data_IF_620938446683
#
_entry.id   IF_620938446683
#
_cell.length_a   1.000
_cell.length_b   1.000
_cell.length_c   1.000
_cell.angle_alpha   90.00
_cell.angle_beta   90.00
_cell.angle_gamma   90.00
#
_symmetry.space_group_name_H-M   'P 1'
#
loop_
_entity.id
_entity.type
_entity.pdbx_description
1 polymer ?
#
# COMPACT_ATOMS: atom_id res chain seq x y z
N UNK A 1 -3.92 13.74 -0.43
CA UNK A 1 -3.89 12.61 -1.15
C UNK A 1 -4.38 11.38 -0.67
N UNK A 2 -4.39 10.59 -1.76
CA UNK A 2 -5.13 9.24 -1.62
C UNK A 2 -3.98 7.82 -1.85
N UNK A 3 -4.08 7.22 -0.90
CA UNK A 3 -3.16 6.01 -0.94
C UNK A 3 -3.49 4.72 -0.96
N UNK A 4 -3.22 4.16 -1.49
CA UNK A 4 -4.38 2.27 -1.60
C UNK A 4 -3.15 1.37 -1.21
N UNK A 5 -3.03 0.92 -0.39
CA UNK A 5 -2.88 -0.60 0.36
C UNK A 5 -3.31 -1.30 0.14
N UNK A 6 -2.33 -2.70 -0.67
CA UNK A 6 -2.82 -3.91 -0.38
C UNK A 6 -3.45 -4.05 0.48
N UNK A 7 -2.57 -4.35 1.43
CA UNK A 7 -2.79 -5.04 2.85
C UNK A 7 -3.18 -3.75 3.95
N UNK A 8 -3.24 -4.41 5.36
CA UNK A 8 -3.59 -3.78 6.16
C UNK A 8 -1.90 -3.43 7.16
N UNK A 9 -1.28 -2.55 6.80
CA UNK A 9 0.26 -2.31 7.24
C UNK A 9 0.96 -1.84 5.67
N UNK A 10 0.86 -1.72 4.90
CA UNK A 10 1.64 -1.36 3.64
C UNK A 10 1.81 0.34 3.55
N UNK A 11 0.87 0.28 3.42
CA UNK A 11 0.71 1.87 2.98
C UNK A 11 1.34 2.50 4.12
N UNK A 12 1.71 2.15 5.33
CA UNK A 12 2.01 3.07 6.77
C UNK A 12 3.98 2.83 6.70
N UNK A 13 3.55 0.95 6.28
CA UNK A 13 5.60 0.55 5.81
C UNK A 13 6.07 1.08 4.99
N UNK A 14 5.47 1.48 3.44
CA UNK A 14 5.81 1.95 2.58
C UNK A 14 6.01 3.70 2.25
N UNK A 15 4.54 4.31 2.81
CA UNK A 15 4.50 6.12 2.66
C UNK A 15 4.39 6.24 4.03
N UNK A 16 4.61 6.05 4.87
CA UNK A 16 4.35 6.66 6.50
C UNK A 16 4.70 8.16 6.75
N UNK A 17 6.08 8.42 6.38
CA UNK A 17 6.68 9.88 6.29
C UNK A 17 5.72 10.60 5.31
N UNK A 18 5.59 10.62 4.28
CA UNK A 18 4.19 11.13 3.24
C UNK A 18 3.31 11.37 3.57
N UNK A 19 2.44 10.60 4.50
CA UNK A 19 1.37 10.42 5.50
C UNK A 19 1.77 11.24 6.26
N UNK A 20 2.85 11.08 7.37
CA UNK A 20 3.10 12.58 8.11
C UNK A 20 2.72 13.92 7.78
N UNK A 21 3.43 13.97 6.42
CA UNK A 21 3.48 15.17 6.09
C UNK A 21 2.38 15.34 5.16
N UNK A 22 1.30 15.12 5.41
CA UNK A 22 0.15 15.31 4.90
C UNK A 22 -1.41 14.82 5.25
N UNK A 23 -1.34 15.74 6.43
CA UNK A 23 -2.66 15.33 7.48
C UNK A 23 -3.89 15.09 6.89
N UNK A 24 -4.93 14.94 6.97
CA UNK A 24 -5.93 14.72 6.07
C UNK A 24 -6.05 13.31 5.19
N UNK A 25 -5.08 13.00 5.04
CA UNK A 25 -4.88 11.78 4.08
C UNK A 25 -5.37 10.82 3.91
N UNK A 26 -5.98 9.93 2.75
CA UNK A 26 -7.07 8.91 3.19
C UNK A 26 -5.94 7.40 2.61
N UNK A 27 -6.58 6.87 3.33
CA UNK A 27 -5.87 5.17 2.74
C UNK A 27 -6.70 4.07 2.64
N UNK A 28 -6.80 3.58 1.54
CA UNK A 28 -7.59 2.67 1.15
C UNK A 28 -7.46 1.18 0.62
N UNK A 29 -7.35 0.65 2.00
CA UNK A 29 -6.62 -0.82 1.90
C UNK A 29 -7.91 -2.12 1.40
N UNK A 30 -7.08 -2.16 0.31
CA UNK A 30 -8.08 -3.34 -0.45
C UNK A 30 -8.62 -4.64 -0.36
N UNK A 31 -7.55 -5.56 0.10
CA UNK A 31 -7.79 -6.77 1.31
C UNK A 31 -7.55 -6.62 2.52
N UNK A 32 -9.01 -6.28 3.44
CA UNK A 32 -9.13 -5.56 4.88
C UNK A 32 -10.49 -6.73 4.78
N UNK A 33 -10.92 -7.39 3.80
CA UNK A 33 -11.88 -8.43 4.34
C UNK A 33 -11.76 -9.99 5.42
N UNK A 34 -12.82 -9.81 5.87
CA UNK A 34 -12.66 -11.02 6.64
C UNK A 34 -13.27 -12.51 5.92
N UNK A 35 -12.73 -13.33 6.33
CA UNK A 35 -13.77 -14.86 5.35
C UNK A 35 -15.28 -14.79 6.56
N UNK A 36 -15.86 -15.70 6.09
CA UNK A 36 -17.22 -15.65 6.36
C UNK A 36 -16.94 -17.04 7.24
N UNK A 37 -15.88 -18.07 7.08
CA UNK A 37 -15.36 -19.04 8.06
C UNK A 37 -14.20 -18.76 8.51
N UNK A 38 -13.91 -19.26 10.10
CA UNK A 38 -12.94 -19.14 10.66
C UNK A 38 -11.80 -20.16 10.49
N UNK A 39 -11.21 -19.47 9.54
CA UNK A 39 -9.89 -20.51 8.71
C UNK A 39 -8.78 -19.85 9.50
N UNK A 40 -7.54 -20.89 9.73
CA UNK A 40 -6.93 -20.43 10.74
C UNK A 40 -5.43 -20.72 9.05
N UNK A 41 -4.64 -19.46 9.19
CA UNK A 41 -3.24 -19.66 8.03
C UNK A 41 -2.13 -19.71 9.31
N UNK A 42 -1.17 -19.78 8.36
CA UNK A 42 0.08 -20.43 9.53
C UNK A 42 0.24 -18.71 9.60
N UNK A 43 -0.25 -17.69 8.40
CA UNK A 43 0.51 -16.44 8.49
C UNK A 43 -0.04 -15.43 10.16
N UNK A 44 -1.74 -16.11 10.02
CA UNK A 44 -2.04 -16.02 11.50
C UNK A 44 -1.85 -16.13 12.79
N UNK A 45 -1.29 -17.66 12.66
CA UNK A 45 -0.69 -18.45 13.47
C UNK A 45 0.82 -17.58 14.15
N UNK A 46 1.33 -16.85 13.00
CA UNK A 46 2.64 -16.24 13.38
C UNK A 46 2.80 -15.29 13.76
N UNK A 47 1.36 -14.34 13.58
CA UNK A 47 1.06 -12.85 14.47
C UNK A 47 0.34 -13.41 15.30
N UNK A 48 -0.19 -14.57 15.85
CA UNK A 48 -0.34 -14.88 17.42
C UNK A 48 -2.03 -14.84 17.50
N UNK A 49 -2.64 -14.85 15.91
CA UNK A 49 -4.05 -14.74 16.31
C UNK A 49 -4.73 -16.47 16.58
N UNK A 50 -5.74 -17.21 16.85
CA UNK A 50 -6.27 -17.94 16.84
C UNK A 50 -7.30 -18.60 15.55
N UNK A 51 -7.22 -17.21 14.86
CA UNK A 51 -8.16 -17.37 13.18
C UNK A 51 -8.07 -16.25 12.80
N UNK A 52 -8.88 -16.26 11.60
CA UNK A 52 -8.98 -15.44 10.54
C UNK A 52 -9.51 -13.95 11.14
N UNK A 53 -11.02 -14.39 11.43
CA UNK A 53 -11.66 -13.71 12.26
C UNK A 53 -10.50 -12.40 13.69
N UNK A 54 -10.33 -13.07 13.98
CA UNK A 54 -9.84 -12.94 15.44
C UNK A 54 -8.56 -11.52 14.70
N UNK A 55 -7.50 -12.46 12.99
CA UNK A 55 -6.40 -11.84 12.41
C UNK A 55 -6.89 -10.16 11.94
N UNK A 56 -8.40 -10.36 11.18
CA UNK A 56 -8.87 -9.12 10.65
C UNK A 56 -9.30 -8.44 11.43
N UNK A 57 -10.12 -8.50 12.73
CA UNK A 57 -10.79 -7.44 13.55
C UNK A 57 -9.52 -6.95 14.12
N UNK A 58 -8.63 -7.72 14.96
CA UNK A 58 -7.22 -7.26 15.25
C UNK A 58 -6.76 -5.97 14.51
N UNK A 59 -6.15 -6.46 12.89
CA UNK A 59 -5.07 -6.13 12.17
C UNK A 59 -6.30 -4.31 11.40
N UNK A 60 -7.32 -4.72 11.34
CA UNK A 60 -8.20 -3.50 11.17
C UNK A 60 -7.96 -2.23 12.16
N UNK A 61 -7.90 -2.73 13.45
CA UNK A 61 -7.67 -2.01 14.91
C UNK A 61 -6.45 -1.47 14.85
N UNK A 62 -5.37 -1.88 14.50
CA UNK A 62 -3.68 -1.74 14.49
C UNK A 62 -3.50 -0.84 13.04
N UNK A 63 -4.38 -0.55 11.80
CA UNK A 63 -4.56 -0.13 10.97
C UNK A 63 -4.93 1.28 11.39
N UNK A 64 -5.92 1.26 11.90
CA UNK A 64 -6.91 2.43 12.28
C UNK A 64 -5.77 3.43 13.07
N UNK A 65 -5.26 2.85 14.42
CA UNK A 65 -4.37 3.24 15.09
C UNK A 65 -3.05 3.64 14.41
N UNK A 66 -2.55 3.24 13.85
CA UNK A 66 -1.45 4.02 12.87
C UNK A 66 -1.72 4.63 12.27
N UNK A 67 -2.81 5.20 11.38
CA UNK A 67 -3.42 5.95 10.21
C UNK A 67 -3.83 7.06 11.43
N UNK A 68 -4.79 6.99 12.66
CA UNK A 68 -4.69 8.15 13.00
C UNK A 68 -3.48 8.88 13.84
N UNK A 69 -2.65 8.02 14.05
CA UNK A 69 -0.91 8.80 14.79
C UNK A 69 -0.21 9.30 14.04
N UNK A 70 -0.77 9.72 12.33
CA UNK A 70 -0.07 10.45 10.95
C UNK A 70 -0.80 11.29 10.80
N UNK A 71 -2.30 11.41 11.30
CA UNK A 71 -3.39 12.35 11.06
C UNK A 71 -4.41 11.75 9.51
N UNK A 72 -3.87 10.77 9.06
CA UNK A 72 -4.97 9.81 8.10
C UNK A 72 -5.90 9.11 8.39
N UNK A 73 -6.87 8.87 7.21
CA UNK A 73 -7.97 8.16 7.46
C UNK A 73 -8.31 6.80 6.66
N UNK A 74 -8.79 6.13 7.79
CA UNK A 74 -8.69 4.71 7.05
C UNK A 74 -9.98 4.64 5.79
N UNK A 75 -9.93 3.49 5.03
CA UNK A 75 -11.00 3.40 4.51
C UNK A 75 -10.80 1.81 3.84
N UNK A 76 -11.39 0.76 4.66
CA UNK A 76 -11.38 -0.86 4.50
C UNK A 76 -12.39 -1.06 3.15
N UNK A 77 -11.51 -1.45 2.21
CA UNK A 77 -12.73 -2.67 1.36
C UNK A 77 -12.83 -3.84 2.04
N UNK A 78 -13.63 -4.48 1.62
CA UNK A 78 -13.88 -5.93 1.88
C UNK A 78 -13.91 -7.27 1.69
N UNK A 79 -12.90 -7.03 0.27
CA UNK A 79 -11.74 -8.20 -0.44
C UNK A 79 -11.18 -8.68 0.68
N UNK A 80 -11.19 -9.88 0.20
CA UNK A 80 -10.50 -10.81 1.27
C UNK A 80 -8.81 -11.13 0.30
N UNK A 81 -7.72 -11.04 1.31
CA UNK A 81 -6.11 -11.15 1.25
C UNK A 81 -6.28 -12.54 0.46
N UNK A 82 -5.56 -12.72 -0.51
CA UNK A 82 -5.27 -14.08 -1.12
C UNK A 82 -5.32 -15.36 -0.10
N UNK A 83 -4.42 -15.09 1.22
CA UNK A 83 -4.38 -16.29 2.08
C UNK A 83 -5.92 -17.13 2.39
N UNK A 84 -6.57 -15.81 2.29
CA UNK A 84 -7.98 -16.33 2.48
C UNK A 84 -9.25 -16.93 1.73
N UNK A 85 -8.79 -16.21 0.33
CA UNK A 85 -9.60 -16.10 -0.38
C UNK A 85 -9.77 -17.40 -1.68
N UNK A 86 -8.25 -18.33 -1.66
CA UNK A 86 -8.35 -19.51 -2.19
C UNK A 86 -8.60 -18.95 -3.63
N UNK A 87 -10.15 -19.93 -3.85
CA UNK A 87 -10.21 -19.84 -5.51
C UNK A 87 -11.63 -18.89 -5.82
N UNK A 88 -11.78 -18.10 -4.37
CA UNK A 88 -12.58 -16.93 -4.53
C UNK A 88 -11.67 -15.56 -4.52
N UNK A 89 -10.63 -15.23 -4.91
CA UNK A 89 -9.97 -14.05 -5.20
C UNK A 89 -10.80 -13.32 -5.98
N UNK A 90 -10.98 -11.76 -5.90
CA UNK A 90 -11.20 -10.81 -6.10
C UNK A 90 -10.60 -10.77 -7.68
N UNK A 91 -11.38 -10.45 -8.93
CA UNK A 91 -10.88 -10.64 -10.07
C UNK A 91 -9.97 -9.08 -10.34
N UNK A 92 -9.60 -8.91 -10.73
CA UNK A 92 -9.03 -7.71 -11.34
C UNK A 92 -9.75 -6.26 -11.76
N UNK A 93 -11.17 -6.52 -12.26
CA UNK A 93 -12.14 -6.11 -12.76
C UNK A 93 -13.38 -5.36 -11.82
N UNK A 94 -13.28 -6.12 -10.99
CA UNK A 94 -13.60 -6.39 -9.28
C UNK A 94 -12.88 -5.30 -8.30
N UNK A 95 -11.71 -5.38 -8.32
CA UNK A 95 -10.67 -4.47 -7.73
C UNK A 95 -10.97 -2.84 -7.87
N UNK A 96 -10.23 -2.99 -9.43
CA UNK A 96 -10.40 -1.64 -10.53
C UNK A 96 -11.77 -0.75 -10.63
N UNK A 97 -13.06 -1.70 -10.32
CA UNK A 97 -14.49 -1.14 -9.90
C UNK A 97 -14.48 -0.19 -8.82
N UNK A 98 -14.25 -1.31 -7.57
CA UNK A 98 -14.05 -0.51 -6.19
C UNK A 98 -13.09 0.36 -5.73
N UNK A 99 -12.04 0.36 -6.57
CA UNK A 99 -10.93 1.59 -6.39
C UNK A 99 -11.66 2.54 -7.30
N UNK A 100 -12.19 2.42 -8.36
CA UNK A 100 -12.76 3.59 -9.03
C UNK A 100 -13.67 4.42 -8.24
N UNK A 101 -14.91 3.96 -7.56
CA UNK A 101 -15.49 4.19 -6.68
C UNK A 101 -14.98 4.85 -5.53
N UNK A 102 -13.81 4.67 -5.09
CA UNK A 102 -13.27 5.25 -3.65
C UNK A 102 -12.86 6.61 -4.14
N UNK A 103 -11.63 6.34 -5.46
CA UNK A 103 -11.51 7.44 -6.42
C UNK A 103 -12.52 8.75 -6.22
N UNK A 104 -13.16 8.63 -7.09
CA UNK A 104 -14.40 9.38 -7.22
C UNK A 104 -15.09 9.94 -5.99
N UNK A 105 -15.44 9.21 -5.01
CA UNK A 105 -15.87 9.48 -4.06
C UNK A 105 -15.22 10.49 -2.74
N UNK A 106 -13.87 10.31 -2.97
CA UNK A 106 -12.68 11.05 -2.28
C UNK A 106 -12.66 12.37 -3.26
N UNK A 107 -12.38 12.52 -4.32
CA UNK A 107 -11.97 13.64 -5.09
C UNK A 107 -10.49 14.17 -5.14
N UNK A 108 -10.05 13.11 -4.82
CA UNK A 108 -8.08 13.69 -4.12
C UNK A 108 -7.25 13.99 -5.66
N UNK A 109 -6.30 14.95 -5.76
CA UNK A 109 -5.84 15.18 -7.19
C UNK A 109 -4.86 14.28 -7.05
N UNK A 110 -4.34 13.90 -6.11
CA UNK A 110 -3.00 12.70 -6.15
C UNK A 110 -3.55 11.36 -5.56
N UNK A 111 -2.92 10.11 -6.26
CA UNK A 111 -2.59 8.75 -5.97
C UNK A 111 -1.81 7.76 -5.73
N UNK A 112 -1.35 8.00 -4.79
CA UNK A 112 0.27 6.73 -4.47
C UNK A 112 -0.82 5.25 -4.57
N UNK A 113 -0.14 4.92 -5.57
CA UNK A 113 -0.10 3.12 -5.50
C UNK A 113 1.19 2.44 -4.97
N UNK A 114 0.43 1.12 -4.80
CA UNK A 114 1.90 0.01 -4.44
C UNK A 114 3.03 -0.26 -6.14
N UNK A 115 3.65 -0.12 -6.30
CA UNK A 115 4.57 -0.11 -7.32
C UNK A 115 4.32 -2.14 -7.82
N UNK A 116 4.09 -2.94 -6.99
CA UNK A 116 3.76 -3.97 -7.35
C UNK A 116 4.56 -4.77 -7.25
N UNK A 117 5.42 -4.91 -6.32
CA UNK A 117 6.97 -5.62 -5.69
C UNK A 117 6.59 -7.24 -5.24
N UNK A 118 6.65 -8.20 -5.98
CA UNK A 118 6.91 -9.61 -5.85
C UNK A 118 5.23 -10.09 -5.18
N UNK A 119 4.57 -9.73 -4.14
CA UNK A 119 3.73 -10.51 -3.79
C UNK A 119 2.03 -10.17 -4.84
N UNK A 120 1.79 -11.09 -5.11
CA UNK A 120 0.73 -11.40 -6.41
C UNK A 120 0.03 -10.70 -6.01
N UNK A 121 -0.75 -9.95 -4.70
CA UNK A 121 -1.98 -9.24 -4.63
C UNK A 121 -1.52 -7.73 -4.69
N UNK A 122 0.10 -7.29 -4.34
CA UNK A 122 0.43 -6.13 -4.58
C UNK A 122 0.32 -5.98 -6.26
N UNK A 123 0.96 -6.77 -6.91
CA UNK A 123 0.72 -6.84 -8.50
C UNK A 123 -0.93 -6.60 -9.00
N UNK A 124 -1.65 -7.06 -8.39
CA UNK A 124 -3.21 -6.99 -8.73
C UNK A 124 -3.11 -5.47 -8.18
N UNK A 125 -3.19 -5.41 -7.15
CA UNK A 125 -3.91 -4.30 -7.08
C UNK A 125 -3.04 -2.87 -7.70
N UNK A 126 -1.77 -3.26 -8.01
CA UNK A 126 -1.20 -1.99 -8.89
C UNK A 126 -1.60 -1.87 -10.44
N UNK A 127 -1.99 -3.21 -10.93
CA UNK A 127 -2.57 -3.38 -12.03
C UNK A 127 -4.27 -2.43 -12.02
N UNK A 128 -4.93 -3.36 -10.92
CA UNK A 128 -5.96 -2.35 -11.21
C UNK A 128 -6.05 -0.80 -10.99
N UNK A 129 -5.07 -0.19 -10.06
CA UNK A 129 -5.09 0.85 -9.90
C UNK A 129 -4.74 1.70 -11.03
N UNK A 130 -3.63 1.11 -11.94
CA UNK A 130 -3.40 1.50 -13.24
C UNK A 130 -4.55 1.60 -14.17
N UNK A 131 -5.53 0.76 -14.18
CA UNK A 131 -6.80 1.06 -15.02
C UNK A 131 -8.08 2.18 -14.29
N UNK A 132 -7.82 2.18 -13.02
CA UNK A 132 -8.51 3.15 -12.53
C UNK A 132 -7.61 4.78 -12.74
N UNK A 133 -6.47 4.98 -12.87
CA UNK A 133 -6.22 5.91 -13.17
C UNK A 133 -5.94 6.44 -14.97
N UNK A 134 -6.30 5.04 -15.67
CA UNK A 134 -6.18 5.72 -17.26
C UNK A 134 -7.60 6.56 -17.61
N UNK A 135 -8.71 5.82 -17.03
CA UNK A 135 -9.52 6.47 -16.77
C UNK A 135 -9.66 8.10 -16.16
N UNK A 136 -9.04 8.47 -15.88
CA UNK A 136 -8.68 9.77 -15.18
C UNK A 136 -7.56 10.38 -15.31
N UNK A 137 -7.28 10.94 -16.43
CA UNK A 137 -5.98 11.51 -16.61
C UNK A 137 -5.57 12.86 -15.75
N UNK A 138 -6.62 13.77 -15.35
CA UNK A 138 -6.13 14.55 -14.42
C UNK A 138 -5.65 14.23 -13.00
N UNK A 139 -5.50 12.86 -12.52
CA UNK A 139 -4.58 12.29 -11.38
C UNK A 139 -3.45 12.20 -11.39
N UNK A 140 -3.00 12.86 -10.81
CA UNK A 140 -1.23 12.85 -10.28
C UNK A 140 -1.16 11.39 -9.53
N UNK A 141 -0.61 10.27 -10.36
CA UNK A 141 -0.01 8.95 -10.18
C UNK A 141 1.35 8.66 -9.37
N UNK A 142 1.81 8.60 -8.41
CA UNK A 142 2.85 7.51 -7.53
C UNK A 142 2.63 6.71 -6.97
N UNK A 143 3.24 5.70 -7.88
CA UNK A 143 4.38 4.84 -7.15
C UNK A 143 5.15 4.52 -6.26
N UNK A 144 4.75 4.15 -4.59
CA UNK A 144 5.64 3.75 -4.05
C UNK A 144 6.33 2.27 -3.91
N UNK A 145 7.56 2.48 -3.33
CA UNK A 145 8.08 0.98 -3.48
C UNK A 145 7.98 0.31 -2.35
N UNK A 146 7.12 -0.87 -2.70
CA UNK A 146 6.63 -1.59 -1.66
C UNK A 146 7.94 -2.30 -0.74
N UNK A 147 7.54 -1.65 0.92
CA UNK A 147 8.30 -2.29 1.90
C UNK A 147 8.79 -3.62 1.97
N UNK A 148 10.27 -4.01 2.00
CA UNK A 148 10.59 -4.95 2.08
C UNK A 148 10.81 -6.18 1.22
N UNK A 149 10.23 -6.12 -0.19
CA UNK A 149 10.48 -6.45 -1.64
C UNK A 149 10.94 -5.70 -1.94
N UNK A 150 11.31 -4.48 -2.21
CA UNK A 150 12.54 -3.25 -2.51
C UNK A 150 13.88 -3.26 -2.67
N UNK A 151 13.88 -4.75 -1.08
CA UNK A 151 15.61 -4.82 -1.10
C UNK A 151 15.84 -6.21 -1.55
N UNK A 152 15.01 -6.34 -2.38
CA UNK A 152 15.06 -7.98 -3.24
C UNK A 152 16.01 -7.57 -4.82
N UNK A 153 17.32 -7.80 -4.90
CA UNK A 153 18.04 -7.38 -6.07
C UNK A 153 17.54 -7.47 -7.26
N UNK A 154 17.59 -6.44 -8.23
CA UNK A 154 16.84 -5.94 -9.23
C UNK A 154 15.35 -6.28 -9.42
N UNK A 155 14.79 -6.41 -8.26
CA UNK A 155 13.37 -6.57 -8.54
C UNK A 155 12.66 -5.24 -8.78
N UNK A 156 13.36 -4.17 -8.02
CA UNK A 156 12.47 -2.37 -8.48
C UNK A 156 13.01 -2.22 -10.36
N UNK A 157 14.10 -2.95 -10.30
CA UNK A 157 14.92 -2.25 -12.03
C UNK A 157 13.88 -3.24 -13.02
N UNK A 158 13.53 -4.74 -12.56
CA UNK A 158 12.89 -5.43 -13.55
C UNK A 158 11.08 -4.29 -13.37
N UNK A 159 10.44 -4.42 -12.61
CA UNK A 159 9.05 -3.36 -12.76
C UNK A 159 9.38 -2.60 -13.19
N UNK A 160 10.58 -1.53 -13.21
CA UNK A 160 10.49 -0.10 -13.75
C UNK A 160 10.42 -0.45 -15.04
N UNK A 161 11.16 -1.68 -15.71
CA UNK A 161 11.39 -2.03 -16.76
C UNK A 161 9.87 -2.47 -17.35
N UNK A 162 9.33 -3.49 -17.07
CA UNK A 162 8.28 -3.81 -17.20
C UNK A 162 6.81 -2.57 -17.36
N UNK A 163 7.47 -1.55 -16.67
CA UNK A 163 6.26 -0.32 -16.73
C UNK A 163 6.94 0.33 -18.24
N UNK A 164 8.12 0.54 -18.40
CA UNK A 164 8.16 1.43 -19.69
C UNK A 164 8.24 0.48 -20.82
N UNK A 165 7.87 -0.65 -21.17
CA UNK A 165 7.60 -1.90 -21.96
C UNK A 165 6.11 -1.68 -22.17
N UNK A 166 5.08 -1.44 -21.22
CA UNK A 166 3.71 -1.30 -21.00
C UNK A 166 3.37 0.62 -21.42
N UNK A 167 4.51 1.25 -21.55
CA UNK A 167 4.51 2.80 -22.65
C UNK A 167 4.26 3.70 -21.20
N UNK A 168 4.66 3.10 -20.08
CA UNK A 168 4.85 4.55 -18.48
C UNK A 168 6.17 4.48 -18.41
N UNK A 169 6.19 6.17 -17.99
CA UNK A 169 7.68 6.49 -17.61
C UNK A 169 7.59 6.45 -16.16
N UNK A 170 8.35 6.13 -15.36
CA UNK A 170 8.79 6.49 -13.90
C UNK A 170 9.95 7.17 -13.83
N UNK A 171 9.67 8.53 -13.04
CA UNK A 171 10.75 9.22 -12.75
C UNK A 171 10.88 9.17 -11.49
N UNK A 172 11.89 9.00 -10.91
CA UNK A 172 11.82 9.12 -9.07
C UNK A 172 11.27 10.53 -8.94
N UNK A 173 10.57 10.35 -7.55
CA UNK A 173 10.22 11.69 -6.67
C UNK A 173 11.26 12.38 -6.21
N UNK A 174 11.71 13.41 -6.49
CA UNK A 174 12.55 14.17 -5.56
C UNK A 174 12.23 15.58 -5.35
N UNK A 175 11.54 15.18 -4.12
CA UNK A 175 11.25 16.29 -3.62
C UNK A 175 12.65 17.32 -2.47
N UNK A 176 12.73 18.58 -2.44
CA UNK A 176 13.40 19.31 -1.54
C UNK A 176 13.23 19.40 -0.50
N UNK A 177 13.47 18.50 0.35
CA UNK A 177 12.56 18.05 1.95
C UNK A 177 13.46 18.91 2.25
N UNK A 178 12.98 19.89 3.26
CA UNK A 178 13.55 20.41 4.95
C UNK A 178 14.08 19.00 5.63
N UNK A 179 15.15 18.98 6.19
CA UNK A 179 16.19 17.58 7.05
C UNK A 179 15.22 17.97 8.20
N UNK A 180 14.99 19.00 8.81
CA UNK A 180 14.08 18.97 10.30
C UNK A 180 12.52 18.27 9.34
N UNK A 181 12.12 18.93 8.61
CA UNK A 181 10.69 18.18 8.42
C UNK A 181 10.44 16.47 8.08
N UNK A 182 11.73 16.23 6.89
CA UNK A 182 12.18 14.88 7.28
C UNK A 182 12.11 13.73 8.30
N UNK A 183 13.00 14.65 9.19
CA UNK A 183 13.25 13.82 10.31
C UNK A 183 11.89 13.66 11.41
N UNK A 184 10.78 14.33 11.56
CA UNK A 184 9.75 14.83 12.23
C UNK A 184 8.40 13.73 12.04
N UNK A 185 8.56 13.92 10.20
CA UNK A 185 8.06 12.52 9.22
C UNK A 185 8.47 11.13 9.51
N UNK A 186 9.40 10.90 10.01
CA UNK A 186 10.40 9.36 9.67
C UNK A 186 9.98 9.19 11.42
N UNK A 187 9.83 10.19 12.29
CA UNK A 187 9.96 9.65 13.63
C UNK A 187 8.48 8.95 14.04
N UNK A 188 7.44 10.20 12.95
CA UNK A 188 6.00 9.90 13.01
C UNK A 188 5.56 9.13 12.65
N UNK A 189 6.55 8.08 11.50
CA UNK A 189 6.37 7.01 10.87
C UNK A 189 6.90 5.63 11.52
N UNK A 190 7.95 6.15 12.26
CA UNK A 190 8.17 4.86 13.46
C UNK A 190 7.24 4.49 14.43
N UNK A 191 6.93 5.58 15.31
CA UNK A 191 5.78 5.65 15.67
C UNK A 191 4.25 4.66 15.26
N UNK A 192 4.03 4.78 14.02
CA UNK A 192 2.77 4.49 13.21
C UNK A 192 3.31 3.01 13.07
N UNK A 193 3.90 2.75 12.82
CA UNK A 193 4.85 1.48 12.15
C UNK A 193 4.91 0.48 13.38
N UNK A 194 4.93 0.57 14.36
CA UNK A 194 5.09 0.16 15.89
C UNK A 194 3.83 -0.02 16.75
N UNK A 195 2.44 0.09 15.56
CA UNK A 195 0.87 -0.06 15.88
C UNK A 195 0.36 -1.42 15.59
N UNK A 196 1.61 -1.34 14.56
CA UNK A 196 1.30 -3.01 13.87
C UNK A 196 1.93 -4.09 14.64
N UNK A 197 1.78 -4.34 15.93
CA UNK A 197 2.35 -5.14 16.96
C UNK A 197 2.32 -6.40 16.27
N UNK A 198 1.11 -6.88 15.79
CA UNK A 198 1.17 -8.48 15.39
C UNK A 198 2.35 -8.72 13.91
N UNK A 199 1.92 -7.76 12.70
CA UNK A 199 2.90 -8.00 11.50
C UNK A 199 4.49 -7.95 12.22
N UNK A 200 5.21 -6.71 12.85
CA UNK A 200 5.99 -7.01 13.77
C UNK A 200 6.83 -8.35 14.00
N UNK A 201 5.18 -9.02 14.94
CA UNK A 201 5.82 -10.47 15.61
C UNK A 201 5.86 -11.26 14.28
N UNK A 202 5.03 -11.62 13.41
CA UNK A 202 5.17 -12.00 12.32
C UNK A 202 6.65 -12.80 11.52
N UNK A 203 7.04 -10.66 11.61
CA UNK A 203 8.61 -10.99 10.89
C UNK A 203 9.59 -11.82 11.58
N UNK A 204 9.69 -11.61 12.50
CA UNK A 204 10.91 -12.07 13.72
C UNK A 204 11.70 -10.96 14.35
N UNK A 205 12.61 -11.38 15.29
CA UNK A 205 13.33 -10.35 15.66
C UNK A 205 13.83 -9.70 14.36
N UNK A 206 14.54 -9.75 12.94
CA UNK A 206 15.54 -9.35 12.37
C UNK A 206 14.55 -9.48 10.84
N UNK A 207 15.11 -8.28 10.00
CA UNK A 207 15.43 -8.55 8.73
C UNK A 207 14.01 -7.57 7.89
N UNK A 208 13.38 -6.90 9.08
CA UNK A 208 12.36 -5.87 8.84
C UNK A 208 12.70 -4.24 8.87
N UNK A 209 13.80 -4.01 9.20
CA UNK A 209 14.04 -2.74 9.39
C UNK A 209 13.87 -1.93 8.16
N UNK A 210 13.57 -2.43 7.30
CA UNK A 210 13.02 -1.52 6.39
C UNK A 210 11.54 -0.99 6.21
N UNK A 211 11.03 -1.09 6.98
CA UNK A 211 9.53 -0.63 7.23
C UNK A 211 9.68 0.56 7.72
N UNK A 212 10.90 0.59 8.72
CA UNK A 212 11.41 2.33 9.32
C UNK A 212 11.88 3.27 8.36
N UNK A 213 12.56 2.53 6.87
CA UNK A 213 13.58 3.37 6.51
C UNK A 213 12.25 4.58 5.74
N UNK A 214 13.37 5.40 5.35
CA UNK A 214 13.02 6.18 3.99
C UNK A 214 11.86 5.62 2.87
N UNK A 215 10.84 6.03 2.54
CA UNK A 215 10.20 6.06 1.13
C UNK A 215 10.92 6.18 -0.13
N UNK A 216 11.01 5.85 -1.14
CA UNK A 216 11.24 5.86 -2.21
C UNK A 216 9.82 5.65 -3.45
N UNK A 217 9.68 6.82 -3.96
CA UNK A 217 8.36 6.67 -4.86
C UNK A 217 8.64 7.29 -6.31
N UNK A 218 7.95 7.34 -6.85
CA UNK A 218 7.89 7.12 -8.67
C UNK A 218 7.00 7.93 -9.13
N UNK A 219 7.28 8.65 -9.96
CA UNK A 219 6.03 9.43 -10.35
C UNK A 219 5.96 9.06 -11.72
N UNK A 220 4.31 8.51 -12.01
CA UNK A 220 4.13 8.12 -12.89
C UNK A 220 3.80 8.60 -14.03
N UNK A 221 3.84 8.53 -15.76
CA UNK A 221 3.50 9.16 -17.01
C UNK A 221 3.52 7.97 -18.00
N UNK A 222 2.06 7.94 -18.92
CA UNK A 222 2.09 7.63 -19.92
C UNK A 222 2.95 8.06 -21.18
N UNK A 223 3.54 7.58 -22.02
CA UNK A 223 4.96 7.67 -22.46
C UNK A 223 3.81 8.59 -23.72
N UNK A 224 3.57 9.96 -24.01
CA UNK A 224 3.21 10.07 -25.23
C UNK A 224 3.93 10.13 -26.42
N UNK A 225 3.13 8.96 -27.28
CA UNK A 225 3.24 9.08 -29.17
C UNK A 225 3.38 10.76 -29.22
N UNK A 226 4.38 11.69 -29.73
CA UNK A 226 3.99 12.62 -30.64
C UNK A 226 3.39 12.15 -31.84
N UNK A 227 2.45 12.62 -32.24
CA UNK A 227 1.46 12.07 -33.53
C UNK A 227 1.84 13.12 -34.67
#
# INVERSE_FOLDING_TARGET
MLVISPHLDDAVFSCGAALAASPGAVVCTVFAGAPGEAVVTDWDTQCGFANAHQAMHERRAEDAAALVALGARPVHLNLLDSQYAGDASASPEEIASALAGVIRAKALPTLYIPLGLFHSDHRLVHDACREAWRADPALTCIAYEDALYRRMNGLVQSRLAELAQDGITATPVSERIDTNALARNLAAKQRAVSRYASQLRAFGPNGYDDVFAPERCWTLQPVRHDR
#
